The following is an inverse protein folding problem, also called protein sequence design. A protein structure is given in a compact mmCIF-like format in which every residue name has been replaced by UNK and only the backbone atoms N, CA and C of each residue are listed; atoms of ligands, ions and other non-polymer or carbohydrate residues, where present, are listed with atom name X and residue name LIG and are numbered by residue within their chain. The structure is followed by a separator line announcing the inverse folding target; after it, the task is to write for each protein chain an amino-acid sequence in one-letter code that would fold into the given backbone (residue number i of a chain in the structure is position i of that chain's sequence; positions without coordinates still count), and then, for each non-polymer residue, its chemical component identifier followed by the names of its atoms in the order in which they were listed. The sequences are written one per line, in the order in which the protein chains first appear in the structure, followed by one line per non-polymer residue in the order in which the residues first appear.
data_IF_111686275771
#
_entry.id   IF_111686275771
#
_cell.length_a   1.000
_cell.length_b   1.000
_cell.length_c   1.000
_cell.angle_alpha   90.00
_cell.angle_beta   90.00
_cell.angle_gamma   90.00
#
_symmetry.space_group_name_H-M   'P 1'
#
loop_
_entity.id
_entity.type
_entity.pdbx_description
1 polymer ?
#
# COMPACT_ATOMS: atom_id res chain seq x y z
N UNK A 1 87.21 -22.33 -6.48
CA UNK A 1 86.54 -21.31 -8.23
C UNK A 1 86.03 -22.38 -8.65
N UNK A 2 84.49 -21.77 -8.31
CA UNK A 2 84.01 -20.17 -8.86
C UNK A 2 83.24 -20.61 -10.52
N UNK A 3 82.23 -20.77 -10.86
CA UNK A 3 81.41 -19.76 -11.27
C UNK A 3 80.26 -19.72 -11.87
N UNK A 4 79.70 -19.20 -11.06
CA UNK A 4 77.89 -18.53 -11.18
C UNK A 4 77.64 -18.63 -12.45
N UNK A 5 76.31 -19.02 -12.99
CA UNK A 5 75.50 -18.56 -14.16
C UNK A 5 74.57 -17.74 -13.89
N UNK A 6 73.97 -16.93 -13.65
CA UNK A 6 72.82 -16.32 -13.64
C UNK A 6 71.87 -16.35 -14.89
N UNK A 7 70.62 -17.31 -15.15
CA UNK A 7 69.94 -16.91 -16.05
C UNK A 7 68.74 -15.82 -15.48
N UNK A 8 68.86 -14.47 -15.14
CA UNK A 8 67.83 -13.56 -15.54
C UNK A 8 66.49 -14.08 -16.51
N UNK A 9 65.66 -14.52 -15.96
CA UNK A 9 63.99 -14.72 -16.63
C UNK A 9 63.58 -13.39 -16.05
N UNK A 10 63.51 -12.60 -16.40
CA UNK A 10 62.71 -11.18 -16.24
C UNK A 10 61.15 -11.55 -16.88
N UNK A 11 60.70 -12.55 -16.27
CA UNK A 11 59.30 -12.95 -16.41
C UNK A 11 58.16 -10.99 -15.94
N UNK A 12 58.23 -10.83 -16.96
CA UNK A 12 57.80 -9.57 -16.81
C UNK A 12 56.03 -9.99 -16.86
N UNK A 13 55.43 -9.67 -15.52
CA UNK A 13 54.33 -9.86 -15.33
C UNK A 13 53.17 -9.07 -15.96
N UNK A 14 51.75 -9.56 -16.51
CA UNK A 14 51.30 -9.01 -17.57
C UNK A 14 50.81 -7.46 -16.50
N UNK A 15 51.07 -5.94 -17.00
CA UNK A 15 50.87 -5.52 -16.52
C UNK A 15 49.25 -4.91 -16.31
N UNK A 16 48.99 -4.89 -15.06
CA UNK A 16 47.76 -5.02 -15.05
C UNK A 16 46.77 -4.15 -16.03
N UNK A 17 45.48 -4.62 -16.60
CA UNK A 17 44.88 -3.80 -17.41
C UNK A 17 44.21 -3.11 -16.21
N UNK A 18 44.30 -1.63 -16.53
CA UNK A 18 44.02 -0.48 -15.96
C UNK A 18 42.62 -0.41 -16.23
N UNK A 19 41.60 -1.23 -15.85
CA UNK A 19 40.30 -1.01 -15.86
C UNK A 19 39.98 0.44 -16.91
N UNK A 20 39.70 0.44 -17.37
CA UNK A 20 39.20 1.89 -18.09
C UNK A 20 37.69 2.05 -18.08
N UNK A 21 37.31 2.57 -17.21
CA UNK A 21 35.94 3.08 -16.69
C UNK A 21 35.07 3.59 -17.82
N UNK A 22 36.26 3.97 -18.73
CA UNK A 22 35.09 4.47 -20.18
C UNK A 22 35.21 3.47 -21.30
N UNK A 23 35.69 2.42 -21.01
CA UNK A 23 35.62 1.98 -22.29
C UNK A 23 34.60 0.42 -21.83
N UNK A 24 33.48 0.70 -20.27
CA UNK A 24 32.87 -0.87 -19.32
C UNK A 24 31.34 0.10 -19.76
N UNK A 25 31.22 0.89 -20.72
CA UNK A 25 29.96 1.32 -20.72
C UNK A 25 29.09 0.03 -21.03
N UNK A 26 28.51 -1.09 -20.60
CA UNK A 26 28.15 -2.85 -20.80
C UNK A 26 26.91 -2.23 -21.77
N UNK A 27 26.55 -1.75 -21.94
CA UNK A 27 25.19 -0.78 -22.54
C UNK A 27 25.25 0.20 -23.69
N UNK A 28 26.39 0.32 -24.52
CA UNK A 28 26.64 1.58 -25.93
C UNK A 28 25.19 1.46 -26.51
N UNK A 29 25.07 -0.25 -26.96
CA UNK A 29 23.41 -0.06 -27.33
C UNK A 29 22.69 -0.41 -26.76
N UNK A 30 21.96 0.16 -26.88
CA UNK A 30 20.21 0.23 -26.21
C UNK A 30 20.85 0.93 -24.72
N UNK A 31 21.27 1.84 -24.12
CA UNK A 31 21.30 2.50 -22.86
C UNK A 31 20.14 3.16 -22.61
N UNK A 32 19.11 4.05 -23.08
CA UNK A 32 18.02 4.41 -23.67
C UNK A 32 17.05 3.41 -23.08
N UNK A 33 17.09 2.52 -23.66
CA UNK A 33 15.87 1.27 -23.00
C UNK A 33 16.23 1.18 -21.85
N UNK A 34 17.41 0.36 -21.55
CA UNK A 34 17.72 -0.38 -20.42
C UNK A 34 17.39 1.41 -18.96
N UNK A 35 17.90 2.42 -19.15
CA UNK A 35 17.35 3.33 -18.62
C UNK A 35 16.02 3.57 -18.12
N UNK A 36 15.29 3.81 -19.56
CA UNK A 36 13.83 3.47 -19.66
C UNK A 36 13.26 2.56 -18.67
N UNK A 37 13.69 0.78 -18.54
CA UNK A 37 12.98 -0.03 -18.16
C UNK A 37 13.53 -0.16 -16.74
N UNK A 38 14.52 0.39 -16.21
CA UNK A 38 14.91 0.65 -14.47
C UNK A 38 14.71 1.66 -14.11
N UNK A 39 14.15 2.66 -14.79
CA UNK A 39 13.49 4.13 -14.40
C UNK A 39 11.88 3.94 -14.33
N UNK A 40 11.29 2.62 -15.00
CA UNK A 40 9.75 2.21 -14.99
C UNK A 40 9.85 1.26 -13.68
N UNK A 41 10.58 0.68 -13.83
CA UNK A 41 10.67 -0.87 -12.63
C UNK A 41 10.59 0.07 -10.99
N UNK A 42 11.49 1.34 -10.61
CA UNK A 42 11.48 1.90 -9.79
C UNK A 42 10.35 3.14 -9.42
N UNK A 43 9.56 3.37 -10.47
CA UNK A 43 9.09 4.08 -10.56
C UNK A 43 7.68 2.89 -10.01
N UNK A 44 7.15 1.59 -10.70
CA UNK A 44 6.22 1.20 -10.68
C UNK A 44 5.51 1.00 -8.70
N UNK A 45 7.12 0.64 -8.26
CA UNK A 45 7.51 0.62 -7.02
C UNK A 45 7.09 1.63 -6.02
N UNK A 46 7.43 2.39 -6.68
CA UNK A 46 6.96 4.32 -5.51
C UNK A 46 5.76 4.06 -5.69
N UNK A 47 4.58 3.93 -7.32
CA UNK A 47 3.82 4.26 -7.35
C UNK A 47 2.89 2.99 -6.84
N UNK A 48 2.90 1.55 -6.28
CA UNK A 48 2.62 0.78 -5.50
C UNK A 48 2.57 1.07 -4.35
N UNK A 49 3.93 1.91 -3.50
CA UNK A 49 3.63 2.60 -2.24
C UNK A 49 2.76 3.21 -1.70
N UNK A 50 2.55 4.70 -2.77
CA UNK A 50 1.64 5.66 -2.53
C UNK A 50 0.28 4.79 -2.81
N UNK A 51 0.24 4.42 -4.05
CA UNK A 51 -1.41 3.31 -4.38
C UNK A 51 -1.59 2.67 -3.37
N UNK A 52 -0.85 2.37 -2.18
CA UNK A 52 -1.32 1.18 -0.61
C UNK A 52 -1.70 1.77 -0.01
N UNK A 53 -1.80 2.82 0.34
CA UNK A 53 -3.09 3.71 0.84
C UNK A 53 -2.53 3.80 2.44
N UNK A 54 -1.35 3.58 2.94
CA UNK A 54 -1.07 3.64 4.11
C UNK A 54 -0.84 5.09 4.92
N UNK A 55 -0.42 6.19 4.07
CA UNK A 55 -0.84 7.59 4.92
C UNK A 55 -1.20 8.40 4.05
N UNK A 56 -1.63 9.50 4.17
CA UNK A 56 -1.86 10.77 3.31
C UNK A 56 -0.48 11.24 2.76
N UNK A 57 -0.34 11.79 1.39
CA UNK A 57 0.45 12.45 1.14
C UNK A 57 1.81 11.63 0.66
N UNK A 58 1.93 9.97 0.56
CA UNK A 58 3.18 9.26 0.10
C UNK A 58 3.51 9.39 -1.18
N UNK A 59 2.67 10.22 -1.78
CA UNK A 59 2.55 10.77 -3.29
C UNK A 59 4.26 11.43 -3.45
N UNK A 60 4.77 12.07 -2.89
CA UNK A 60 6.14 12.10 -2.14
C UNK A 60 7.57 11.34 -2.56
N UNK A 61 7.12 9.61 -2.48
CA UNK A 61 7.87 9.06 -2.88
C UNK A 61 8.49 9.16 -4.14
N UNK A 62 7.52 9.31 -5.15
CA UNK A 62 7.64 9.27 -6.56
C UNK A 62 8.36 10.47 -6.97
N UNK A 63 8.57 11.93 -6.85
CA UNK A 63 9.54 12.63 -7.60
C UNK A 63 10.93 12.34 -5.97
N UNK A 64 10.97 11.66 -4.71
CA UNK A 64 11.98 11.14 -4.34
C UNK A 64 12.64 10.04 -5.02
N UNK A 65 12.14 9.23 -5.80
CA UNK A 65 12.44 8.12 -6.77
C UNK A 65 12.90 8.60 -8.06
N UNK A 66 12.51 9.87 -8.44
CA UNK A 66 13.02 10.39 -9.57
C UNK A 66 14.36 10.86 -9.61
N UNK A 67 14.45 12.11 -8.57
CA UNK A 67 15.48 11.90 -8.05
C UNK A 67 16.90 11.17 -7.53
N UNK A 68 16.34 10.11 -7.28
CA UNK A 68 17.67 8.94 -7.04
C UNK A 68 17.94 8.69 -7.92
N UNK A 69 16.85 7.87 -9.02
CA UNK A 69 17.21 7.46 -10.09
C UNK A 69 18.38 8.48 -10.88
N UNK A 70 18.05 9.94 -10.50
CA UNK A 70 18.83 10.66 -11.38
C UNK A 70 20.04 11.00 -11.14
N UNK A 71 20.43 11.02 -9.90
CA UNK A 71 21.61 10.66 -9.29
C UNK A 71 22.17 9.76 -9.19
N UNK A 72 21.75 8.63 -8.59
CA UNK A 72 22.36 7.16 -9.10
C UNK A 72 22.90 6.95 -10.60
N UNK A 73 22.22 7.39 -11.85
CA UNK A 73 22.26 7.21 -13.02
C UNK A 73 23.91 8.31 -13.45
N UNK A 74 23.76 9.67 -12.75
CA UNK A 74 24.89 10.47 -13.30
C UNK A 74 26.22 9.89 -12.34
N UNK A 75 25.81 9.21 -11.13
CA UNK A 75 27.04 8.86 -10.44
C UNK A 75 27.63 7.17 -10.97
N UNK A 76 26.60 6.57 -11.57
CA UNK A 76 26.80 5.55 -12.20
C UNK A 76 28.07 5.77 -13.54
N UNK A 77 27.70 6.34 -14.38
CA UNK A 77 28.33 7.54 -15.27
C UNK A 77 30.22 8.53 -14.64
N UNK A 78 29.94 8.69 -14.02
CA UNK A 78 31.06 9.73 -13.19
C UNK A 78 32.42 8.60 -13.12
N UNK A 79 33.70 9.15 -12.74
CA UNK A 79 34.56 8.85 -12.89
C UNK A 79 35.29 8.65 -11.19
N UNK A 80 33.90 9.12 -10.19
CA UNK A 80 34.19 8.82 -8.66
C UNK A 80 34.50 7.78 -7.82
N UNK A 81 34.90 7.46 -7.03
CA UNK A 81 35.10 6.27 -6.55
C UNK A 81 33.73 5.80 -5.78
N UNK A 82 34.13 4.58 -5.39
CA UNK A 82 32.73 4.00 -4.56
C UNK A 82 32.22 4.48 -3.51
N UNK A 83 33.42 5.37 -2.64
CA UNK A 83 32.65 5.65 -1.63
C UNK A 83 32.26 7.19 -1.69
N UNK A 84 33.09 7.57 -2.37
CA UNK A 84 32.48 9.48 -3.17
C UNK A 84 31.32 9.66 -2.97
N UNK A 85 31.05 8.38 -4.22
CA UNK A 85 29.19 8.22 -4.46
C UNK A 85 28.17 8.07 -3.70
N UNK A 86 28.64 7.16 -2.81
CA UNK A 86 27.91 6.37 -1.67
C UNK A 86 27.60 7.83 -0.89
N UNK A 87 28.80 8.23 -0.21
CA UNK A 87 28.71 9.45 0.41
C UNK A 87 28.01 10.64 -0.11
N UNK A 88 28.33 11.47 -0.90
CA UNK A 88 27.15 11.80 -1.59
C UNK A 88 25.73 11.64 -2.41
N UNK A 89 25.58 10.52 -2.17
CA UNK A 89 24.32 9.74 -2.13
C UNK A 89 23.19 10.08 -0.75
N UNK A 90 24.16 9.89 0.23
CA UNK A 90 23.38 10.39 1.35
C UNK A 90 22.97 11.51 1.48
N UNK A 91 24.05 12.23 1.33
CA UNK A 91 24.15 14.11 1.68
C UNK A 91 22.71 14.63 0.51
N UNK A 92 22.65 14.57 -0.61
CA UNK A 92 22.17 14.77 -1.47
C UNK A 92 20.34 13.95 -1.64
N UNK A 93 20.95 13.26 -1.00
CA UNK A 93 19.54 12.07 -0.68
C UNK A 93 18.94 12.61 0.41
N UNK A 94 19.54 13.01 1.05
CA UNK A 94 18.71 13.64 3.08
C UNK A 94 18.40 15.01 2.50
N UNK A 95 18.76 15.93 1.76
CA UNK A 95 18.38 17.30 1.13
C UNK A 95 16.97 17.25 0.62
N UNK A 96 17.48 16.14 -0.95
CA UNK A 96 15.79 16.27 -1.29
C UNK A 96 15.29 15.39 -0.94
N UNK A 97 14.73 14.42 0.21
CA UNK A 97 13.73 13.79 0.56
C UNK A 97 13.20 14.92 1.47
N UNK A 98 14.09 15.51 2.42
CA UNK A 98 13.42 16.65 3.21
C UNK A 98 12.97 17.88 2.67
N UNK A 99 13.48 18.50 1.57
CA UNK A 99 12.85 19.46 0.06
C UNK A 99 11.97 18.68 -0.16
N UNK A 100 11.64 17.67 -0.87
CA UNK A 100 9.99 17.24 -1.30
C UNK A 100 9.19 17.08 -0.49
N UNK A 101 9.49 16.48 1.01
CA UNK A 101 8.46 16.26 2.37
C UNK A 101 8.00 17.89 2.63
N UNK A 102 9.02 18.81 2.88
CA UNK A 102 8.76 19.82 2.68
C UNK A 102 7.56 20.47 1.94
N UNK A 103 7.54 20.64 0.65
CA UNK A 103 6.26 20.87 -0.25
C UNK A 103 5.21 20.42 -0.01
N UNK A 104 4.64 19.24 0.84
CA UNK A 104 3.81 18.64 1.11
C UNK A 104 3.29 18.57 2.82
N UNK A 105 4.03 19.53 3.36
CA UNK A 105 3.41 20.18 4.69
C UNK A 105 2.35 21.24 4.31
N UNK A 106 1.39 20.96 4.64
CA UNK A 106 0.03 21.69 5.21
C UNK A 106 0.63 23.29 5.45
N UNK A 107 0.51 24.52 5.38
CA UNK A 107 0.82 25.79 5.78
C UNK A 107 0.47 25.80 7.03
N UNK A 108 -0.99 25.62 7.50
CA UNK A 108 -1.69 25.43 8.64
C UNK A 108 -0.72 25.37 9.95
N UNK A 109 0.19 24.22 9.52
CA UNK A 109 0.68 23.04 10.84
C UNK A 109 1.85 24.31 11.06
N UNK A 110 2.69 25.07 9.56
CA UNK A 110 3.42 25.90 10.32
C UNK A 110 3.67 26.96 10.34
N UNK A 111 2.45 27.72 10.92
CA UNK A 111 1.97 28.81 11.11
C UNK A 111 2.39 29.41 12.06
N UNK A 112 2.85 28.42 13.27
CA UNK A 112 3.89 29.10 14.36
C UNK A 112 5.32 29.18 14.31
N UNK A 113 6.19 29.30 13.38
CA UNK A 113 7.04 29.55 13.18
C UNK A 113 7.13 30.65 11.99
N UNK A 114 6.24 30.58 11.58
CA UNK A 114 6.04 31.91 10.24
C UNK A 114 5.78 33.54 11.53
N UNK A 115 5.39 32.89 12.45
CA UNK A 115 4.62 34.04 13.35
C UNK A 115 5.79 34.70 14.47
N UNK A 116 6.63 33.66 14.56
CA UNK A 116 7.63 34.34 15.73
C UNK A 116 9.04 34.35 15.16
N UNK A 117 9.44 33.99 14.11
CA UNK A 117 10.18 34.37 13.10
C UNK A 117 10.58 34.70 11.37
N UNK A 118 11.72 35.72 11.55
CA UNK A 118 11.65 36.62 9.73
C UNK A 118 12.07 35.42 8.73
N UNK A 119 11.56 34.25 8.88
CA UNK A 119 12.33 32.78 8.00
C UNK A 119 11.11 32.46 7.04
N UNK A 120 12.12 32.23 5.77
CA UNK A 120 10.64 31.75 4.43
C UNK A 120 10.25 30.49 4.99
N UNK A 121 9.31 30.22 4.18
CA UNK A 121 7.85 29.46 4.07
C UNK A 121 8.94 28.16 4.05
N UNK A 122 9.44 28.33 3.09
CA UNK A 122 10.39 26.79 2.89
C UNK A 122 10.78 26.22 3.95
N UNK A 123 11.65 27.26 4.62
CA UNK A 123 12.63 26.93 5.77
C UNK A 123 11.81 26.61 7.03
N UNK A 124 10.76 27.36 7.35
CA UNK A 124 10.00 26.48 8.05
C UNK A 124 9.64 25.49 7.80
N UNK A 125 8.57 24.94 6.87
CA UNK A 125 8.40 23.75 6.23
C UNK A 125 9.80 22.56 6.53
N UNK A 126 11.03 22.90 5.94
CA UNK A 126 11.99 21.91 6.23
C UNK A 126 12.51 22.00 7.67
N UNK A 127 12.44 22.75 8.89
CA UNK A 127 12.74 22.61 10.10
C UNK A 127 10.74 21.63 10.82
N UNK A 128 10.04 22.39 10.35
CA UNK A 128 8.82 21.24 10.98
C UNK A 128 8.90 19.73 10.56
N UNK A 129 9.91 19.29 9.10
CA UNK A 129 9.98 17.85 9.07
C UNK A 129 11.39 17.45 10.39
N UNK A 130 12.44 18.61 10.14
CA UNK A 130 13.19 18.18 10.98
C UNK A 130 13.32 17.96 12.51
N UNK A 131 12.30 18.92 12.94
CA UNK A 131 11.84 18.85 14.16
C UNK A 131 11.23 17.61 15.13
N UNK A 132 9.99 17.16 13.91
CA UNK A 132 9.48 16.14 14.26
C UNK A 132 10.20 14.74 14.00
N UNK A 133 11.27 14.57 12.99
CA UNK A 133 12.35 13.81 12.98
C UNK A 133 13.01 13.34 14.51
N UNK A 134 13.50 14.44 14.60
CA UNK A 134 14.29 14.42 16.37
C UNK A 134 13.17 14.36 17.09
N UNK A 135 12.06 14.67 16.99
CA UNK A 135 10.67 14.38 18.55
C UNK A 135 11.13 12.84 18.50
N UNK A 136 10.52 11.77 17.26
CA UNK A 136 10.50 10.46 17.01
C UNK A 136 11.74 9.85 17.89
N UNK A 137 13.19 10.45 16.98
CA UNK A 137 14.13 9.92 17.82
C UNK A 137 14.31 9.90 19.20
N UNK A 138 13.76 11.15 20.26
CA UNK A 138 14.16 11.43 21.70
C UNK A 138 12.13 10.56 22.40
N UNK A 139 11.83 10.21 21.46
CA UNK A 139 10.18 9.51 21.78
C UNK A 139 10.87 8.02 21.63
N UNK A 140 11.95 7.63 20.30
CA UNK A 140 12.16 5.94 20.78
C UNK A 140 13.44 5.89 21.67
N UNK A 141 13.88 7.00 21.79
CA UNK A 141 15.19 6.54 23.20
C UNK A 141 14.25 6.66 24.30
N UNK A 142 13.51 7.17 24.92
CA UNK A 142 12.78 7.05 25.84
C UNK A 142 11.62 6.47 26.17
N UNK A 143 11.57 5.53 24.77
CA UNK A 143 10.37 4.64 24.95
C UNK A 143 8.79 4.80 25.13
N UNK A 144 8.68 5.74 24.51
CA UNK A 144 7.78 6.34 24.56
C UNK A 144 6.80 6.54 22.75
N UNK A 145 6.34 5.15 22.67
CA UNK A 145 5.73 4.86 21.40
C UNK A 145 4.73 6.09 20.69
N UNK A 146 5.11 6.59 19.80
CA UNK A 146 5.12 7.82 19.20
C UNK A 146 4.91 7.02 17.61
N UNK A 147 3.92 7.02 16.92
CA UNK A 147 3.65 6.75 15.52
C UNK A 147 3.38 8.03 15.22
N UNK A 148 4.29 8.39 14.16
CA UNK A 148 3.63 9.77 13.07
C UNK A 148 4.22 9.49 11.78
N UNK A 149 2.61 9.68 11.05
CA UNK A 149 3.05 9.94 9.45
C UNK A 149 3.99 10.71 8.70
N UNK A 150 4.92 11.76 9.05
CA UNK A 150 6.06 12.39 8.36
C UNK A 150 7.42 11.32 8.80
N UNK A 151 7.22 10.30 9.94
CA UNK A 151 8.21 9.83 9.82
C UNK A 151 8.15 8.53 9.49
N UNK A 152 7.28 7.73 9.31
CA UNK A 152 6.94 6.94 8.50
C UNK A 152 7.41 7.11 6.81
N UNK A 153 6.57 8.58 6.38
CA UNK A 153 6.90 8.59 4.69
C UNK A 153 8.56 8.85 4.58
N UNK A 154 9.30 9.42 5.74
CA UNK A 154 10.66 9.81 5.66
C UNK A 154 11.54 8.49 5.64
N UNK A 155 11.08 7.51 6.20
CA UNK A 155 11.24 6.11 6.32
C UNK A 155 11.29 5.50 5.02
N UNK A 156 10.57 5.36 4.33
CA UNK A 156 10.17 5.00 2.65
C UNK A 156 10.58 5.60 2.14
N UNK A 157 10.46 6.79 1.95
CA UNK A 157 11.51 7.53 1.06
C UNK A 157 12.91 7.35 1.28
N UNK A 158 13.48 7.36 2.40
CA UNK A 158 14.52 7.19 2.56
C UNK A 158 15.15 5.60 1.98
N UNK A 159 14.32 4.42 2.15
CA UNK A 159 14.47 2.86 2.03
C UNK A 159 13.76 3.22 0.23
N UNK A 160 13.41 3.71 -0.90
CA UNK A 160 13.05 4.03 -1.88
C UNK A 160 14.64 4.67 -2.44
N UNK A 161 14.79 5.42 -2.06
CA UNK A 161 16.01 6.39 -2.41
C UNK A 161 17.28 5.51 -2.40
N UNK A 162 17.83 4.95 -1.66
CA UNK A 162 19.00 3.96 -1.38
C UNK A 162 18.66 2.57 -2.31
N UNK A 163 17.40 2.14 -2.56
CA UNK A 163 16.84 1.02 -3.17
C UNK A 163 17.27 1.37 -4.87
N UNK A 164 16.69 2.41 -5.24
CA UNK A 164 16.96 3.29 -6.49
C UNK A 164 18.19 3.35 -6.80
N UNK A 165 18.93 4.37 -6.00
CA UNK A 165 20.31 4.73 -5.70
C UNK A 165 21.27 3.66 -6.42
N UNK A 166 20.99 2.48 -4.85
CA UNK A 166 22.21 1.27 -5.60
C UNK A 166 21.18 0.44 -6.70
N UNK A 167 20.42 0.21 -6.98
CA UNK A 167 19.77 -0.42 -7.88
C UNK A 167 20.64 0.24 -9.53
N UNK A 168 19.96 1.53 -9.77
CA UNK A 168 20.93 2.16 -11.14
C UNK A 168 22.45 1.82 -10.70
N UNK A 169 22.80 2.10 -9.54
CA UNK A 169 24.53 2.03 -9.41
C UNK A 169 25.13 0.29 -9.51
N UNK A 170 24.25 -0.54 -9.01
CA UNK A 170 24.52 -1.91 -9.85
C UNK A 170 24.27 -2.51 -10.84
N UNK A 171 23.64 -1.63 -11.80
CA UNK A 171 23.00 -2.02 -13.52
C UNK A 171 24.32 -1.19 -13.92
N UNK A 172 24.21 0.11 -13.84
CA UNK A 172 24.82 0.28 -14.67
C UNK A 172 26.51 0.65 -14.69
N UNK A 173 27.09 0.80 -13.11
CA UNK A 173 28.46 0.40 -13.36
C UNK A 173 29.11 -0.92 -13.09
N UNK A 174 28.06 -1.80 -12.34
CA UNK A 174 29.18 -3.37 -12.33
C UNK A 174 28.38 -4.16 -13.37
N UNK A 175 26.98 -3.86 -14.15
CA UNK A 175 26.29 -5.09 -14.41
C UNK A 175 24.82 -5.91 -13.65
N UNK A 176 25.21 -5.52 -12.74
CA UNK A 176 24.31 -6.56 -11.63
C UNK A 176 23.38 -6.68 -11.74
N UNK A 177 22.52 -7.02 -12.39
CA UNK A 177 20.75 -6.79 -12.58
C UNK A 177 19.96 -7.02 -11.48
N UNK A 178 20.34 -8.62 -11.02
CA UNK A 178 19.94 -9.11 -9.80
C UNK A 178 19.75 -8.99 -8.53
N UNK A 179 21.13 -7.93 -8.18
CA UNK A 179 21.02 -7.46 -6.99
C UNK A 179 19.98 -5.84 -6.91
N UNK A 180 20.02 -4.90 -8.29
CA UNK A 180 18.84 -4.46 -8.40
C UNK A 180 17.39 -4.84 -7.90
N UNK A 181 17.38 -5.76 -8.58
CA UNK A 181 15.71 -6.06 -9.03
C UNK A 181 15.06 -7.15 -7.70
N UNK A 182 15.84 -8.01 -7.17
CA UNK A 182 15.71 -8.63 -6.19
C UNK A 182 15.11 -7.93 -4.87
N UNK A 183 15.72 -7.01 -4.29
CA UNK A 183 15.70 -6.11 -3.04
C UNK A 183 14.37 -5.24 -3.56
N UNK A 184 14.03 -4.65 -4.56
CA UNK A 184 12.87 -3.99 -5.01
C UNK A 184 11.58 -5.01 -5.12
N UNK A 185 11.78 -5.94 -5.46
CA UNK A 185 10.67 -7.26 -5.79
C UNK A 185 9.83 -7.60 -4.36
N UNK A 186 11.39 -7.82 -3.24
CA UNK A 186 11.07 -8.32 -2.07
C UNK A 186 10.06 -7.10 -1.30
N UNK A 187 10.54 -5.94 -1.55
CA UNK A 187 9.76 -4.72 -0.81
C UNK A 187 8.70 -4.36 -1.72
N UNK A 188 8.25 -4.79 -2.43
CA UNK A 188 6.98 -4.79 -3.55
C UNK A 188 6.08 -5.79 -2.71
N UNK A 189 6.65 -6.60 -2.93
CA UNK A 189 6.14 -8.12 -2.52
C UNK A 189 5.49 -8.12 -0.65
N UNK A 190 6.31 -7.36 0.06
CA UNK A 190 5.62 -6.96 1.12
C UNK A 190 4.68 -6.15 1.12
N UNK A 191 5.11 -5.06 0.13
CA UNK A 191 3.67 -3.92 0.50
C UNK A 191 2.72 -4.74 -0.04
N UNK A 192 2.32 -5.58 -1.35
CA UNK A 192 1.34 -5.82 -1.72
C UNK A 192 0.81 -6.98 -0.75
N UNK A 193 1.53 -7.19 -0.11
CA UNK A 193 0.77 -7.84 1.30
C UNK A 193 -0.02 -7.71 2.35
N UNK A 194 0.72 -6.44 2.72
CA UNK A 194 0.26 -5.63 3.90
C UNK A 194 -0.39 -4.39 3.52
N UNK A 195 -0.45 -4.18 2.12
CA UNK A 195 -1.26 -2.74 1.91
C UNK A 195 -3.13 -2.85 2.17
N UNK A 196 -3.63 -1.96 2.84
CA UNK A 196 -4.69 -1.90 2.69
C UNK A 196 -5.55 -1.43 1.70
N UNK A 197 -4.92 -1.51 0.33
CA UNK A 197 -5.30 -1.17 -0.96
C UNK A 197 -5.20 -2.33 -1.82
N UNK A 198 -5.74 -3.39 -3.11
CA UNK A 198 -4.98 -4.02 -3.74
C UNK A 198 -3.97 -3.00 -5.01
N UNK A 199 -2.73 -3.87 -4.36
CA UNK A 199 -1.97 -3.33 -5.39
C UNK A 199 -1.05 -4.49 -6.27
N UNK A 200 -1.99 -5.44 -6.11
CA UNK A 200 -1.59 -7.13 -7.03
C UNK A 200 -0.87 -6.04 -8.59
N UNK A 201 -2.30 -5.38 -9.12
CA UNK A 201 -1.72 -4.89 -10.69
C UNK A 201 -0.19 -4.17 -10.60
N UNK A 202 0.27 -3.55 -9.99
CA UNK A 202 1.75 -3.19 -9.86
C UNK A 202 2.89 -4.08 -9.54
N UNK A 203 2.58 -4.95 -8.51
CA UNK A 203 3.29 -5.78 -8.82
C UNK A 203 3.16 -6.87 -10.14
N UNK A 204 2.49 -7.12 -10.76
CA UNK A 204 2.65 -7.70 -12.06
C UNK A 204 3.40 -7.28 -13.22
N UNK A 205 2.90 -5.63 -13.16
CA UNK A 205 3.83 -4.64 -13.75
C UNK A 205 5.01 -4.55 -13.58
N UNK A 206 5.53 -4.77 -12.91
CA UNK A 206 6.88 -4.86 -11.64
C UNK A 206 7.54 -6.15 -12.67
N UNK A 207 7.20 -7.32 -12.22
CA UNK A 207 7.46 -8.55 -12.71
C UNK A 207 8.08 -8.59 -14.26
N UNK A 208 6.58 -8.43 -15.40
CA UNK A 208 6.45 -7.99 -16.25
C UNK A 208 7.69 -7.28 -16.37
N UNK A 209 8.22 -5.67 -16.31
CA UNK A 209 9.40 -4.92 -16.69
C UNK A 209 10.85 -5.42 -16.13
N UNK A 210 10.70 -6.09 -15.22
CA UNK A 210 11.79 -6.87 -14.84
C UNK A 210 12.44 -8.06 -15.29
N UNK A 211 11.35 -9.27 -15.88
CA UNK A 211 12.05 -9.93 -16.59
C UNK A 211 12.12 -9.17 -18.05
N UNK A 212 11.54 -8.28 -18.40
CA UNK A 212 12.17 -7.64 -20.03
C UNK A 212 13.76 -7.02 -19.84
N UNK A 213 13.61 -6.28 -18.51
CA UNK A 213 15.49 -5.97 -17.99
C UNK A 213 16.09 -7.17 -18.08
N UNK A 214 15.89 -8.14 -17.36
CA UNK A 214 16.45 -9.70 -17.54
C UNK A 214 17.38 -10.06 -18.51
N UNK A 215 15.95 -10.11 -19.78
CA UNK A 215 16.17 -10.74 -21.04
C UNK A 215 17.00 -9.15 -21.63
N UNK A 216 16.70 -8.14 -21.74
CA UNK A 216 17.65 -6.81 -22.33
C UNK A 216 19.44 -7.37 -21.48
N UNK A 217 19.18 -7.41 -20.24
CA UNK A 217 20.96 -7.40 -19.81
C UNK A 217 21.49 -8.50 -19.73
N UNK A 218 20.58 -9.53 -20.38
CA UNK A 218 21.33 -11.29 -20.56
C UNK A 218 21.52 -10.90 -21.89
N UNK A 219 20.96 -10.55 -22.69
CA UNK A 219 21.14 -10.34 -24.20
C UNK A 219 22.36 -9.31 -24.32
N UNK A 220 22.67 -8.09 -23.67
CA UNK A 220 23.70 -7.42 -23.61
C UNK A 220 24.90 -8.32 -23.09
N UNK A 221 25.35 -9.22 -22.08
CA UNK A 221 26.00 -10.04 -21.48
C UNK A 221 26.60 -10.89 -22.88
N UNK A 222 25.74 -11.06 -23.55
CA UNK A 222 25.59 -12.30 -24.68
C UNK A 222 26.36 -11.99 -25.59
N UNK A 223 26.01 -10.85 -25.87
CA UNK A 223 26.57 -9.49 -27.11
C UNK A 223 28.25 -9.52 -26.31
N UNK A 224 28.46 -9.42 -25.55
CA UNK A 224 30.27 -8.92 -25.22
C UNK A 224 30.73 -10.21 -24.92
N UNK A 225 30.21 -11.56 -24.57
CA UNK A 225 30.92 -12.51 -24.92
C UNK A 225 31.18 -12.69 -26.25
N UNK A 226 30.33 -12.72 -27.26
CA UNK A 226 30.32 -12.65 -28.76
C UNK A 226 31.28 -11.80 -29.49
N UNK A 227 31.19 -10.83 -28.97
CA UNK A 227 32.53 -10.19 -29.14
C UNK A 227 34.08 -10.33 -28.84
N UNK A 228 34.15 -10.68 -27.74
CA UNK A 228 35.26 -11.13 -26.90
C UNK A 228 35.81 -12.19 -27.95
N UNK A 229 34.95 -13.40 -28.38
CA UNK A 229 35.18 -14.60 -28.96
C UNK A 229 34.99 -14.13 -30.69
N UNK A 230 35.10 -13.04 -30.90
CA UNK A 230 34.84 -12.62 -32.10
C UNK A 230 33.95 -13.14 -33.22
N UNK A 231 32.56 -13.73 -32.40
CA UNK A 231 31.59 -14.56 -33.39
C UNK A 231 30.48 -12.98 -34.30
N UNK A 232 30.64 -12.94 -35.17
CA UNK A 232 29.81 -12.39 -35.63
C UNK A 232 28.19 -12.44 -35.69
N UNK A 233 27.92 -11.67 -34.96
CA UNK A 233 26.26 -11.28 -34.58
C UNK A 233 25.67 -10.17 -35.69
N UNK A 234 23.97 -10.75 -36.12
CA UNK A 234 23.27 -9.88 -37.15
C UNK A 234 22.61 -8.62 -36.20
N UNK A 235 22.74 -7.30 -36.52
CA UNK A 235 22.31 -6.27 -36.03
C UNK A 235 20.75 -6.72 -35.54
N UNK A 236 20.35 -7.04 -36.10
CA UNK A 236 18.67 -7.12 -35.69
C UNK A 236 18.16 -8.21 -34.85
N UNK A 237 19.24 -8.74 -34.35
CA UNK A 237 18.99 -9.97 -33.13
C UNK A 237 18.13 -9.19 -31.86
N UNK A 238 18.75 -7.76 -31.93
CA UNK A 238 18.41 -7.20 -30.39
C UNK A 238 16.89 -7.66 -30.65
N UNK A 239 16.30 -6.57 -32.14
CA UNK A 239 14.84 -6.47 -32.32
C UNK A 239 14.04 -7.88 -31.91
N UNK A 240 14.42 -8.62 -32.15
CA UNK A 240 14.18 -10.77 -32.80
C UNK A 240 14.17 -10.80 -30.90
N UNK A 241 15.29 -11.00 -30.45
CA UNK A 241 15.39 -10.98 -29.23
C UNK A 241 14.37 -10.35 -28.09
N UNK A 242 14.17 -9.29 -27.94
CA UNK A 242 13.34 -8.33 -27.58
C UNK A 242 11.90 -8.78 -27.24
N UNK A 243 11.61 -8.70 -28.57
CA UNK A 243 9.97 -9.21 -28.97
C UNK A 243 9.54 -10.76 -28.70
N UNK A 244 10.34 -11.29 -28.81
CA UNK A 244 10.56 -12.53 -28.60
C UNK A 244 10.49 -12.99 -26.49
N UNK A 245 11.22 -12.24 -25.95
CA UNK A 245 11.45 -12.28 -24.41
C UNK A 245 10.14 -11.19 -24.48
N UNK A 246 9.87 -10.38 -24.96
CA UNK A 246 8.77 -9.71 -24.08
C UNK A 246 7.19 -10.37 -24.32
N UNK A 247 6.96 -11.54 -25.25
CA UNK A 247 6.32 -12.13 -25.49
C UNK A 247 6.51 -13.11 -24.41
N UNK A 248 7.34 -14.12 -24.13
CA UNK A 248 7.73 -15.15 -23.24
C UNK A 248 7.38 -14.61 -21.94
N UNK A 249 7.96 -13.47 -21.57
CA UNK A 249 7.25 -12.66 -20.30
C UNK A 249 5.93 -12.39 -20.29
N UNK A 250 5.12 -11.72 -21.35
CA UNK A 250 4.02 -11.45 -20.52
C UNK A 250 2.88 -13.09 -20.81
N UNK A 251 3.35 -14.10 -21.50
CA UNK A 251 2.88 -15.57 -21.71
C UNK A 251 2.82 -16.21 -20.11
N UNK A 252 4.35 -16.06 -19.04
CA UNK A 252 5.00 -16.31 -18.29
C UNK A 252 3.73 -15.26 -16.75
N UNK A 253 3.58 -14.47 -17.57
CA UNK A 253 2.83 -13.44 -16.39
C UNK A 253 1.31 -13.93 -16.40
N UNK A 254 0.92 -14.21 -17.70
CA UNK A 254 -0.09 -14.49 -17.98
C UNK A 254 -0.61 -16.00 -16.96
N UNK A 255 0.66 -16.70 -17.12
CA UNK A 255 0.30 -18.06 -16.83
C UNK A 255 0.44 -18.03 -15.36
N UNK A 256 0.80 -17.40 -15.09
CA UNK A 256 0.94 -16.78 -13.23
C UNK A 256 -0.42 -16.25 -12.50
N UNK A 257 -0.44 -15.28 -13.01
CA UNK A 257 -1.97 -15.31 -12.93
C UNK A 257 -3.30 -16.20 -13.04
N UNK A 258 -2.91 -16.94 -14.22
CA UNK A 258 -4.53 -18.18 -13.85
C UNK A 258 -4.28 -19.18 -13.31
N UNK A 259 -2.96 -19.71 -12.83
CA UNK A 259 -2.81 -20.60 -11.87
C UNK A 259 -3.69 -19.98 -10.18
N UNK A 260 -4.36 -21.33 -10.31
CA UNK A 260 -4.81 -21.42 -8.67
C UNK A 260 -4.13 -20.89 -7.83
N UNK A 261 -4.00 -19.82 -7.08
CA UNK A 261 -2.62 -19.96 -5.45
C UNK A 261 -2.15 -21.22 -5.51
N UNK A 262 -0.86 -21.16 -5.52
CA UNK A 262 -0.17 -22.42 -4.95
C UNK A 262 -0.43 -22.75 -3.42
N UNK A 263 -0.15 -21.17 -2.84
CA UNK A 263 -0.56 -21.03 -1.02
C UNK A 263 -1.94 -21.98 -1.09
N UNK A 264 -2.49 -22.37 -1.70
CA UNK A 264 -3.98 -23.14 -1.09
C UNK A 264 -3.30 -24.71 -1.11
N UNK A 265 -2.25 -25.06 -1.50
CA UNK A 265 -2.06 -26.64 -0.83
C UNK A 265 -1.73 -26.53 0.33
N UNK A 266 -2.47 -27.50 1.12
CA UNK A 266 -1.44 -27.53 2.62
C UNK A 266 -0.33 -28.51 3.08
N UNK A 267 0.06 -29.27 2.05
CA UNK A 267 2.10 -29.17 1.86
C UNK A 267 1.97 -28.27 1.65
N UNK A 268 2.33 -27.17 1.66
CA UNK A 268 3.42 -26.70 0.89
C UNK A 268 2.90 -25.16 2.37
N UNK A 269 2.26 -25.00 2.85
CA UNK A 269 1.73 -24.51 3.64
C UNK A 269 2.93 -24.98 4.91
N UNK A 270 2.31 -26.09 5.07
CA UNK A 270 3.05 -27.31 6.50
C UNK A 270 4.27 -26.85 6.39
N UNK A 271 5.03 -27.11 5.41
CA UNK A 271 6.53 -26.83 5.17
C UNK A 271 7.05 -25.32 5.75
N UNK A 272 5.96 -24.12 5.10
CA UNK A 272 6.29 -22.97 5.34
C UNK A 272 6.22 -22.72 6.85
N UNK A 273 5.40 -23.23 7.93
CA UNK A 273 4.64 -23.00 8.84
C UNK A 273 5.59 -22.27 9.72
N UNK A 274 7.13 -22.87 9.53
CA UNK A 274 7.97 -22.22 10.82
C UNK A 274 8.42 -20.73 10.63
N UNK A 275 8.45 -20.52 9.33
CA UNK A 275 8.57 -18.67 8.34
C UNK A 275 7.60 -18.01 8.56
N UNK A 276 6.55 -18.92 8.37
CA UNK A 276 4.68 -17.56 8.62
C UNK A 276 5.25 -17.74 9.87
N UNK A 277 5.25 -18.52 11.11
CA UNK A 277 4.77 -17.89 12.37
C UNK A 277 6.05 -16.99 12.78
N UNK A 278 7.25 -16.78 12.32
CA UNK A 278 8.44 -15.98 12.69
C UNK A 278 8.26 -14.35 11.65
N UNK A 279 7.42 -14.68 10.51
CA UNK A 279 7.08 -13.26 9.78
C UNK A 279 6.26 -12.39 10.56
N UNK A 280 5.01 -13.22 10.79
CA UNK A 280 3.51 -12.98 11.30
C UNK A 280 4.14 -12.71 12.81
N UNK A 281 5.21 -12.75 14.00
CA UNK A 281 5.05 -12.26 14.77
C UNK A 281 6.23 -10.81 14.58
N UNK A 282 7.15 -10.61 14.04
CA UNK A 282 8.04 -9.73 13.36
C UNK A 282 6.56 -8.77 13.21
N UNK A 283 5.43 -9.08 11.89
CA UNK A 283 4.82 -8.08 11.19
C UNK A 283 3.89 -7.40 12.38
N UNK A 284 3.45 -8.61 13.67
CA UNK A 284 2.91 -7.84 14.50
C UNK A 284 3.53 -7.11 15.24
N UNK A 285 4.90 -7.51 15.69
CA UNK A 285 5.62 -6.09 16.47
C UNK A 285 5.51 -5.02 15.59
N UNK A 286 6.21 -5.13 14.34
CA UNK A 286 6.03 -3.75 13.51
C UNK A 286 4.67 -3.15 13.68
N UNK A 287 4.01 -3.90 13.47
CA UNK A 287 2.84 -3.14 13.74
C UNK A 287 2.28 -2.50 14.63
N UNK A 288 2.43 -3.02 15.34
CA UNK A 288 2.65 -2.06 17.03
C UNK A 288 3.05 -0.99 17.06
N UNK A 289 3.98 -1.03 16.28
CA UNK A 289 5.02 0.12 16.55
C UNK A 289 4.30 1.12 15.85
N UNK A 290 3.83 0.91 14.31
CA UNK A 290 2.99 1.92 13.62
C UNK A 290 1.43 1.93 13.68
N UNK A 291 0.68 1.15 14.98
CA UNK A 291 -0.06 1.45 15.39
C UNK A 291 -1.66 2.38 14.86
N UNK A 292 -0.32 3.54 15.55
CA UNK A 292 -0.66 4.79 15.25
C UNK A 292 -0.57 5.74 14.25
N UNK A 293 -0.15 5.43 13.32
CA UNK A 293 -0.45 6.17 11.67
C UNK A 293 -1.46 6.60 11.29
N UNK A 294 -1.85 7.34 11.30
CA UNK A 294 -3.11 8.00 10.24
C UNK A 294 -3.22 7.55 9.26
N UNK A 295 -3.66 6.22 9.40
CA UNK A 295 -4.01 5.48 7.75
C UNK A 295 -4.98 6.29 6.85
N UNK A 296 -4.96 6.33 6.30
CA UNK A 296 -6.05 7.09 5.10
C UNK A 296 -7.09 6.81 5.49
N UNK A 297 -8.33 7.57 6.44
CA UNK A 297 -9.37 6.96 6.52
C UNK A 297 -10.02 6.41 5.78
N UNK A 298 -10.16 5.10 5.95
CA UNK A 298 -11.17 4.60 4.40
C UNK A 298 -12.31 5.02 5.22
N UNK A 299 -12.91 5.71 4.40
CA UNK A 299 -14.23 6.04 5.06
C UNK A 299 -14.89 5.49 5.91
N UNK A 300 -14.93 6.48 6.80
CA UNK A 300 -15.44 5.95 8.34
C UNK A 300 -16.93 5.50 7.63
N UNK A 301 -16.66 4.05 7.70
CA UNK A 301 -18.32 3.53 7.16
C UNK A 301 -18.81 3.29 8.85
N UNK A 302 -19.61 4.38 8.80
CA UNK A 302 -20.62 4.36 10.41
C UNK A 302 -20.55 2.69 10.45
N UNK A 303 -20.17 2.12 10.90
CA UNK A 303 -20.34 0.54 11.66
C UNK A 303 -20.87 0.76 12.77
N UNK A 304 -22.22 0.36 12.75
CA UNK A 304 -23.28 0.03 13.44
C UNK A 304 -23.00 -1.57 13.85
N UNK A 305 -22.90 -1.88 14.94
CA UNK A 305 -22.41 -3.00 15.87
C UNK A 305 -23.31 -3.44 16.50
N UNK A 306 -23.69 -4.14 17.63
CA UNK A 306 -24.69 -4.81 18.80
C UNK A 306 -23.90 -3.97 19.99
N UNK A 307 -23.32 -3.19 19.66
CA UNK A 307 -22.48 -2.54 20.84
C UNK A 307 -22.07 -1.06 20.66
N UNK A 308 -21.97 -0.40 21.65
CA UNK A 308 -21.61 1.44 21.58
C UNK A 308 -21.39 1.50 22.97
N UNK A 309 -20.08 1.70 22.99
CA UNK A 309 -18.94 2.69 23.67
C UNK A 309 -19.16 3.86 23.69
N UNK A 310 -19.11 4.47 25.24
CA UNK A 310 -19.33 5.70 25.09
C UNK A 310 -17.66 6.46 24.86
N UNK A 311 -17.68 7.14 23.96
CA UNK A 311 -17.05 7.91 23.73
C UNK A 311 -16.73 9.32 23.89
N UNK A 312 -15.69 10.00 23.65
CA UNK A 312 -15.73 11.14 23.24
C UNK A 312 -16.36 11.99 22.10
N UNK A 313 -16.07 12.92 21.53
CA UNK A 313 -16.52 13.42 20.05
C UNK A 313 -16.19 12.79 19.17
N UNK A 314 -17.35 12.91 18.17
CA UNK A 314 -16.97 11.94 17.46
C UNK A 314 -16.82 12.82 15.97
N UNK A 315 -15.94 12.54 15.25
CA UNK A 315 -15.57 13.23 14.09
C UNK A 315 -16.48 13.19 12.80
N UNK A 316 -17.44 13.67 12.20
CA UNK A 316 -18.73 13.56 11.29
C UNK A 316 -18.38 14.57 10.29
N UNK A 317 -18.13 13.68 9.14
CA UNK A 317 -18.04 14.55 7.47
C UNK A 317 -19.04 14.72 6.70
N UNK A 318 -19.04 16.01 6.03
CA UNK A 318 -19.87 16.51 5.50
C UNK A 318 -20.31 15.36 4.06
N UNK A 319 -19.94 14.54 4.13
CA UNK A 319 -19.85 13.39 2.87
C UNK A 319 -21.64 12.74 2.84
N UNK A 320 -22.24 12.68 1.73
CA UNK A 320 -23.22 12.30 1.76
C UNK A 320 -23.66 10.92 2.23
N UNK A 321 -24.38 10.44 3.04
CA UNK A 321 -24.51 9.02 3.48
C UNK A 321 -25.98 8.49 2.63
N UNK A 322 -27.07 8.96 2.45
CA UNK A 322 -28.37 8.63 1.84
C UNK A 322 -28.94 9.34 1.49
N UNK A 323 -29.80 9.04 0.75
CA UNK A 323 -31.11 10.18 -0.12
C UNK A 323 -32.25 9.49 0.59
N UNK A 324 -33.03 10.06 1.22
CA UNK A 324 -34.67 9.90 1.28
C UNK A 324 -35.35 10.18 0.95
N UNK A 325 -36.77 9.91 0.12
CA UNK A 325 -37.61 10.45 -0.81
C UNK A 325 -39.16 9.83 0.23
N UNK A 326 -39.66 10.70 1.06
CA UNK A 326 -40.66 10.41 1.69
C UNK A 326 -41.27 12.15 2.03
N UNK A 327 -42.61 11.57 2.07
CA UNK A 327 -43.74 12.70 2.41
C UNK A 327 -43.62 13.37 4.14
N UNK A 328 -42.73 12.59 4.83
CA UNK A 328 -42.59 12.96 6.07
C UNK A 328 -41.18 12.25 6.29
N UNK A 329 -40.27 13.21 6.97
CA UNK A 329 -38.59 13.08 7.64
C UNK A 329 -38.69 13.12 9.42
N UNK A 330 -38.19 12.57 9.98
CA UNK A 330 -37.68 13.13 11.23
C UNK A 330 -36.81 12.12 11.48
N UNK A 331 -36.36 10.93 11.77
CA UNK A 331 -36.07 9.86 12.74
C UNK A 331 -35.27 8.51 11.57
N UNK A 332 -34.25 8.54 11.19
CA UNK A 332 -33.73 7.41 10.51
C UNK A 332 -32.75 6.60 11.48
N UNK A 333 -33.84 5.58 12.01
CA UNK A 333 -33.24 4.53 12.95
C UNK A 333 -32.15 3.32 12.59
N UNK A 334 -30.92 2.90 12.86
CA UNK A 334 -30.16 1.74 12.15
C UNK A 334 -30.03 0.85 13.33
N UNK A 335 -29.40 1.40 14.39
CA UNK A 335 -29.60 0.41 15.53
C UNK A 335 -30.03 1.07 17.12
N UNK A 336 -31.06 -0.10 17.45
CA UNK A 336 -31.21 0.21 19.38
C UNK A 336 -30.34 -0.61 19.85
N UNK A 337 -30.07 0.18 21.07
CA UNK A 337 -29.58 -0.18 22.52
C UNK A 337 -30.44 0.33 23.34
N UNK A 338 -31.07 -1.14 24.18
CA UNK A 338 -31.42 -1.32 25.51
C UNK A 338 -30.68 -0.90 26.25
N UNK A 339 -29.63 -1.83 26.48
CA UNK A 339 -29.06 -2.43 28.19
C UNK A 339 -27.91 -1.45 28.11
N UNK A 340 -27.58 -1.02 29.42
CA UNK A 340 -26.05 -0.26 29.37
C UNK A 340 -25.33 -1.36 30.70
N UNK A 341 -24.35 -1.55 30.32
CA UNK A 341 -23.65 -2.37 30.74
C UNK A 341 -22.95 -1.58 32.60
N UNK A 342 -22.79 -0.54 32.59
CA UNK A 342 -21.63 0.50 33.36
C UNK A 342 -20.89 0.97 32.53
N UNK A 343 -20.35 0.62 31.06
CA UNK A 343 -19.48 1.20 30.07
C UNK A 343 -20.06 0.98 29.04
N UNK A 344 -21.10 0.28 28.61
CA UNK A 344 -21.18 0.67 26.87
C UNK A 344 -22.55 0.19 27.12
N UNK A 345 -23.70 0.75 26.07
CA UNK A 345 -24.71 -0.04 25.62
C UNK A 345 -24.80 -0.83 24.85
N UNK A 346 -25.57 -1.76 24.89
CA UNK A 346 -25.79 -3.03 24.38
C UNK A 346 -27.23 -3.59 23.68
N UNK A 347 -27.09 -4.07 22.61
CA UNK A 347 -28.60 -4.70 21.54
C UNK A 347 -28.73 -6.16 22.18
N UNK A 348 -30.05 -6.08 23.05
CA UNK A 348 -29.75 -7.41 23.71
C UNK A 348 -30.90 -8.07 22.75
N UNK A 349 -31.62 -8.49 21.66
CA UNK A 349 -32.06 -8.87 20.63
C UNK A 349 -32.44 -10.28 21.00
N UNK A 350 -33.28 -10.89 21.28
CA UNK A 350 -33.39 -12.23 21.47
C UNK A 350 -33.28 -13.59 20.27
N UNK A 351 -32.91 -12.57 19.21
CA UNK A 351 -32.46 -13.91 18.17
C UNK A 351 -32.83 -13.01 16.56
N UNK A 352 -32.33 -13.57 15.52
CA UNK A 352 -32.29 -13.06 14.26
C UNK A 352 -33.57 -13.87 13.16
N UNK A 353 -34.29 -12.78 12.41
CA UNK A 353 -35.26 -13.23 11.65
C UNK A 353 -34.85 -12.95 10.22
N UNK A 354 -35.22 -13.52 9.28
CA UNK A 354 -35.05 -13.47 8.00
C UNK A 354 -36.43 -13.48 7.41
N UNK A 355 -36.25 -12.01 6.19
CA UNK A 355 -37.76 -12.12 5.29
C UNK A 355 -36.73 -11.46 4.07
N UNK A 356 -37.87 -12.07 2.98
CA UNK A 356 -38.00 -12.05 1.56
C UNK A 356 -38.50 -10.97 0.83
N UNK A 357 -37.86 -10.12 0.06
CA UNK A 357 -38.54 -9.06 -0.53
C UNK A 357 -39.89 -8.87 -0.50
N UNK A 358 -40.30 -7.71 -0.40
CA UNK A 358 -41.83 -7.47 -0.18
C UNK A 358 -42.63 -8.31 0.77
N UNK A 359 -41.99 -9.09 1.68
CA UNK A 359 -42.54 -9.89 3.16
C UNK A 359 -43.30 -8.54 3.94
N UNK A 360 -44.18 -8.92 4.18
CA UNK A 360 -45.18 -7.67 5.21
C UNK A 360 -44.60 -8.49 6.55
N UNK A 361 -44.02 -8.14 7.39
CA UNK A 361 -43.16 -8.48 8.96
C UNK A 361 -44.13 -7.77 9.72
N UNK A 362 -44.39 -9.13 10.99
CA UNK A 362 -45.40 -8.99 12.16
C UNK A 362 -44.64 -8.04 12.83
N UNK A 363 -44.89 -6.89 12.65
CA UNK A 363 -44.55 -5.29 13.68
C UNK A 363 -45.72 -5.08 14.29
N UNK A 364 -45.41 -4.99 15.69
CA UNK A 364 -46.82 -4.25 16.62
C UNK A 364 -47.58 -2.78 16.07
N UNK A 365 -48.24 -3.39 16.14
CA UNK A 365 -49.87 -2.38 15.99
C UNK A 365 -50.26 -1.22 16.97
N UNK A 366 -50.12 0.09 16.40
CA UNK A 366 -49.93 1.33 17.57
C UNK A 366 -50.97 2.12 17.12
N UNK A 367 -51.99 2.55 17.83
CA UNK A 367 -53.09 3.51 17.18
C UNK A 367 -52.73 4.73 16.91
N UNK A 368 -51.28 5.00 17.45
CA UNK A 368 -50.52 6.68 16.82
C UNK A 368 -50.05 6.70 15.93
N UNK A 369 -49.35 5.31 15.22
CA UNK A 369 -48.80 4.99 14.21
C UNK A 369 -49.93 5.66 12.93
N UNK A 370 -49.41 5.58 11.80
CA UNK A 370 -49.38 6.40 10.36
C UNK A 370 -48.41 5.07 9.68
N UNK A 371 -48.90 4.29 8.43
CA UNK A 371 -48.24 3.90 7.24
C UNK A 371 -47.37 5.24 6.36
N UNK A 372 -46.84 4.81 6.28
CA UNK A 372 -45.42 5.71 5.53
C UNK A 372 -44.54 5.01 4.36
N UNK A 373 -44.48 5.78 2.77
CA UNK A 373 -43.83 5.15 2.31
C UNK A 373 -42.24 5.75 1.95
N UNK A 374 -41.87 5.13 1.91
CA UNK A 374 -40.09 5.74 2.07
C UNK A 374 -39.21 5.29 0.93
N UNK A 375 -37.89 5.85 0.41
CA UNK A 375 -36.94 5.31 -0.81
C UNK A 375 -36.24 5.81 -0.26
N UNK A 376 -34.98 4.79 0.41
CA UNK A 376 -33.83 5.22 0.73
C UNK A 376 -32.45 4.67 -0.12
N UNK A 377 -31.76 5.61 -0.97
CA UNK A 377 -31.20 5.83 -2.14
C UNK A 377 -29.59 5.87 -0.83
N UNK A 378 -28.98 4.65 -0.98
CA UNK A 378 -27.15 5.14 -0.33
C UNK A 378 -26.54 5.68 -1.21
N UNK A 379 -25.47 6.12 -0.69
CA UNK A 379 -25.04 7.09 -1.37
C UNK A 379 -23.16 7.26 -0.86
N UNK A 380 -23.23 6.18 -0.04
CA UNK A 380 -21.77 5.92 0.47
C UNK A 380 -21.87 4.21 1.37
N UNK A 381 -20.57 3.74 1.13
CA UNK A 381 -20.53 2.29 1.31
C UNK A 381 -20.91 2.02 2.95
N UNK A 382 -21.93 2.72 3.24
CA UNK A 382 -22.96 2.15 5.03
C UNK A 382 -22.94 1.04 5.67
N UNK A 383 -22.07 -0.14 4.95
CA UNK A 383 -22.10 -1.52 5.56
C UNK A 383 -23.38 -2.03 4.65
N UNK A 384 -24.30 -3.13 5.55
CA UNK A 384 -25.22 -3.90 5.13
C UNK A 384 -26.82 -3.24 5.68
N UNK A 385 -26.08 -2.32 6.18
CA UNK A 385 -27.43 -1.56 7.09
C UNK A 385 -28.49 -0.84 6.17
N UNK A 386 -30.14 -1.38 6.49
CA UNK A 386 -30.92 -0.78 6.06
C UNK A 386 -31.49 0.55 7.21
N UNK A 387 -31.68 1.77 6.07
CA UNK A 387 -31.46 3.01 7.08
C UNK A 387 -33.13 3.23 6.81
N UNK A 388 -34.40 3.17 7.65
CA UNK A 388 -35.54 3.63 7.68
C UNK A 388 -36.10 4.60 9.01
N UNK A 389 -37.74 4.96 8.95
CA UNK A 389 -37.81 4.82 10.11
C UNK A 389 -38.35 3.61 11.11
N UNK A 390 -38.80 3.48 12.38
CA UNK A 390 -38.90 2.97 13.24
C UNK A 390 -40.32 2.02 12.04
N UNK A 391 -39.99 0.85 12.66
CA UNK A 391 -41.07 -0.37 12.18
C UNK A 391 -41.32 -0.49 10.85
N UNK A 392 -40.26 -0.77 10.32
CA UNK A 392 -40.28 -1.29 8.82
C UNK A 392 -40.97 -2.52 8.75
N UNK A 393 -42.12 -2.29 8.36
CA UNK A 393 -43.18 -3.68 8.14
C UNK A 393 -43.17 -3.92 6.80
N UNK A 394 -42.41 -3.64 6.00
CA UNK A 394 -42.34 -4.20 4.45
C UNK A 394 -40.88 -3.53 3.90
N UNK A 395 -40.06 -4.17 2.67
CA UNK A 395 -38.84 -3.92 2.34
C UNK A 395 -38.97 -4.50 1.02
N UNK A 396 -38.60 -3.44 -0.03
CA UNK A 396 -38.33 -4.27 -1.35
C UNK A 396 -37.43 -4.86 -1.33
N UNK A 397 -36.18 -5.17 -0.96
CA UNK A 397 -35.24 -6.43 -0.65
C UNK A 397 -35.06 -7.22 0.40
N UNK A 398 -34.60 -8.12 0.21
CA UNK A 398 -34.42 -9.00 1.47
C UNK A 398 -33.83 -8.57 2.54
N UNK A 399 -33.82 -8.44 3.34
CA UNK A 399 -33.73 -8.63 4.83
C UNK A 399 -33.62 -9.86 6.05
N UNK A 400 -32.11 -9.46 6.80
CA UNK A 400 -31.89 -10.06 8.38
C UNK A 400 -31.68 -9.13 9.20
N UNK A 401 -32.94 -9.60 10.10
CA UNK A 401 -32.82 -8.35 10.68
C UNK A 401 -32.39 -8.97 12.15
N UNK A 402 -32.32 -8.37 13.21
CA UNK A 402 -31.97 -8.70 14.97
C UNK A 402 -33.48 -8.45 15.44
N UNK A 403 -34.23 -9.36 15.60
CA UNK A 403 -35.44 -9.36 16.48
C UNK A 403 -35.30 -9.29 18.24
N UNK A 404 -36.40 -8.51 18.74
CA UNK A 404 -36.93 -8.52 19.94
C UNK A 404 -38.58 -8.71 20.14
N UNK A 405 -39.03 -10.05 20.68
CA UNK A 405 -40.48 -9.98 21.06
C UNK A 405 -40.83 -8.87 21.56
N UNK A 406 -41.94 -8.00 21.27
CA UNK A 406 -42.67 -7.79 22.31
C UNK A 406 -43.96 -7.80 22.89
N UNK A 407 -43.91 -8.11 23.71
CA UNK A 407 -45.09 -8.89 24.59
C UNK A 407 -46.42 -7.56 25.18
N UNK A 408 -47.58 -8.20 24.45
CA UNK A 408 -48.76 -7.20 25.00
C UNK A 408 -48.71 -5.99 23.68
N UNK A 409 -48.28 -6.34 22.91
CA UNK A 409 -48.65 -5.84 21.11
C UNK A 409 -49.71 -6.77 20.61
N UNK A 410 -50.07 -6.29 19.61
CA UNK A 410 -50.58 -7.12 18.58
C UNK A 410 -49.77 -6.90 17.14
N UNK A 411 -49.72 -7.66 16.31
CA UNK A 411 -49.02 -7.42 14.98
C UNK A 411 -49.86 -6.93 14.07
N UNK A 412 -49.75 -6.12 13.13
CA UNK A 412 -50.44 -5.80 11.91
C UNK A 412 -51.08 -6.38 11.25
N UNK A 413 -52.20 -6.13 11.06
CA UNK A 413 -53.44 -7.04 10.79
C UNK A 413 -52.71 -7.88 8.96
N UNK A 414 -51.96 -7.28 8.28
CA UNK A 414 -51.76 -7.40 6.86
C UNK A 414 -50.15 -8.80 7.04
N UNK A 415 -49.43 -8.63 8.24
CA UNK A 415 -48.66 -9.73 8.32
C UNK A 415 -49.15 -11.08 8.46
N UNK A 416 -48.34 -11.85 8.20
CA UNK A 416 -48.99 -13.26 7.76
C UNK A 416 -48.15 -13.82 9.05
N UNK A 417 -48.90 -13.77 10.04
CA UNK A 417 -48.30 -14.41 11.13
C UNK A 417 -48.67 -15.59 11.32
N UNK A 418 -47.79 -16.51 11.97
CA UNK A 418 -47.79 -17.55 12.62
C UNK A 418 -48.60 -17.62 13.31
N UNK A 419 -49.45 -18.57 14.25
CA UNK A 419 -50.74 -18.99 15.02
C UNK A 419 -50.16 -18.16 16.51
N UNK A 420 -49.16 -18.17 16.34
CA UNK A 420 -48.28 -18.10 18.20
C UNK A 420 -47.51 -16.93 18.00
N UNK A 421 -47.46 -16.26 17.21
CA UNK A 421 -46.71 -15.42 17.23
C UNK A 421 -46.71 -14.04 17.23
N UNK A 422 -45.63 -13.26 19.02
CA UNK A 422 -45.59 -12.16 19.21
C UNK A 422 -45.25 -11.17 18.46
N UNK A 423 -45.58 -10.29 18.07
CA UNK A 423 -45.19 -9.24 17.43
C UNK A 423 -43.59 -8.60 17.40
N UNK A 424 -42.83 -8.40 16.70
CA UNK A 424 -41.80 -8.71 16.73
C UNK A 424 -40.79 -7.05 16.26
N UNK A 425 -40.04 -6.62 17.60
CA UNK A 425 -39.28 -5.25 16.92
C UNK A 425 -37.94 -5.20 16.49
N UNK A 426 -37.93 -4.54 15.64
CA UNK A 426 -36.32 -4.73 14.95
C UNK A 426 -35.28 -3.73 15.64
N UNK A 427 -34.16 -4.42 15.87
CA UNK A 427 -33.11 -4.03 17.21
C UNK A 427 -31.81 -3.29 15.62
N UNK A 428 -32.09 -3.75 14.96
CA UNK A 428 -30.97 -3.67 13.73
C UNK A 428 -31.61 -4.51 12.37
N UNK A 429 -31.27 -3.92 11.34
CA UNK A 429 -31.96 -4.14 9.75
C UNK A 429 -30.62 -4.00 8.79
N UNK A 430 -30.34 -5.74 8.06
CA UNK A 430 -29.44 -5.70 7.32
C UNK A 430 -29.72 -6.29 6.18
N UNK A 431 -29.24 -5.96 4.79
CA UNK A 431 -29.46 -6.44 3.55
C UNK A 431 -28.49 -7.05 2.99
N UNK A 432 -28.69 -8.38 2.23
CA UNK A 432 -27.62 -9.08 1.69
C UNK A 432 -26.86 -8.38 0.69
#
# INVERSE_FOLDING_TARGET
MAQTVRSASTDTAPVGRRIRYHDNLYFQDGFWLTAFLVAALYLILAAALDAAGHTENLSVVIPVTAGAFALGLLMSLSRFDGFFALSHSMFVGLAWILFSMARVVPADQVSPFLDSSNISELQARVYFVLLRLLDWVDAAVSRTASADNYVFIFEICFLVWWLTYLGVWSIFRYGYTWRAVIPAGIVLLINTYYAPQSTVGFLLAFVLVALVLLVRTNLSEQQLRWREDRIYFQPDIVWDFLRNGILFSALLVLMAWVMPGLGRNPQLRALLAPVNTTWESTAENVQRLYQGLNRQPSEVVSSFGNTLTLGGERNVSDSPVFQAQTLQARYWRAVVFDTYDGRRWLDTADGTAQYDAGEIVPVPSWRARTAISQTITLLAPVGTILFGMPDVAQADVRINAQVRSQPGAVPISAATAPEDGLPIEFTMIRTD
#
